data_IF_608611746148
#
_entry.id   IF_608611746148
#
_cell.length_a   1.000
_cell.length_b   1.000
_cell.length_c   1.000
_cell.angle_alpha   90.00
_cell.angle_beta   90.00
_cell.angle_gamma   90.00
#
_symmetry.space_group_name_H-M   'P 1'
#
loop_
_entity.id
_entity.type
_entity.pdbx_description
1 polymer ?
#
# COMPACT_ATOMS: atom_id res chain seq x y z
N UNK A 1 35.70 12.94 -4.51
CA UNK A 1 33.96 13.42 -5.01
C UNK A 1 33.41 11.98 -5.68
N UNK A 2 34.26 10.90 -5.35
CA UNK A 2 33.82 9.66 -6.24
C UNK A 2 32.83 8.76 -4.96
N UNK A 3 32.55 8.64 -3.92
CA UNK A 3 32.17 8.00 -2.81
C UNK A 3 30.58 8.53 -3.13
N UNK A 4 30.14 9.61 -3.43
CA UNK A 4 29.15 10.04 -3.43
C UNK A 4 27.99 9.82 -4.64
N UNK A 5 28.90 9.13 -5.49
CA UNK A 5 28.23 8.62 -6.57
C UNK A 5 28.21 7.30 -6.95
N UNK A 6 28.99 6.84 -6.10
CA UNK A 6 29.22 4.98 -5.63
C UNK A 6 28.15 4.28 -5.21
N UNK A 7 27.75 5.42 -4.19
CA UNK A 7 26.17 4.95 -2.70
C UNK A 7 25.33 5.69 -3.67
N UNK A 8 25.01 6.24 -4.76
CA UNK A 8 23.72 6.56 -4.71
C UNK A 8 23.12 5.37 -6.15
N UNK A 9 22.00 4.73 -5.75
CA UNK A 9 21.65 3.97 -7.64
C UNK A 9 20.80 4.90 -8.00
N UNK A 10 19.96 6.32 -7.74
CA UNK A 10 19.44 6.64 -8.99
C UNK A 10 20.01 7.99 -8.02
N UNK A 11 19.12 9.06 -9.09
CA UNK A 11 19.52 10.27 -9.69
C UNK A 11 18.37 10.95 -8.19
N UNK A 12 17.54 10.51 -7.83
CA UNK A 12 16.11 10.46 -6.90
C UNK A 12 16.90 10.75 -5.79
N UNK A 13 17.61 9.58 -5.18
CA UNK A 13 18.36 8.91 -4.20
C UNK A 13 18.96 10.49 -3.67
N UNK A 14 19.79 10.91 -4.99
CA UNK A 14 21.07 12.04 -4.73
C UNK A 14 20.28 13.29 -4.11
N UNK A 15 19.29 13.53 -4.71
CA UNK A 15 18.67 14.51 -4.88
C UNK A 15 17.63 14.73 -3.20
N UNK A 16 17.48 13.60 -3.04
CA UNK A 16 16.61 13.25 -1.86
C UNK A 16 17.15 13.86 -0.68
N UNK A 17 18.92 13.54 -0.32
CA UNK A 17 19.68 13.65 0.62
C UNK A 17 19.60 14.83 1.56
N UNK A 18 20.21 15.33 2.61
CA UNK A 18 19.56 15.61 3.84
C UNK A 18 20.81 16.92 3.45
N UNK A 19 22.19 16.60 2.51
CA UNK A 19 22.83 17.53 2.16
C UNK A 19 22.22 19.01 0.94
N UNK A 20 21.54 17.89 0.35
CA UNK A 20 21.16 18.65 -0.57
C UNK A 20 19.55 19.43 -0.31
N UNK A 21 19.88 20.84 0.18
CA UNK A 21 18.20 21.51 0.36
C UNK A 21 17.60 22.13 -0.26
N UNK A 22 16.41 22.09 -0.35
CA UNK A 22 15.11 22.36 -0.75
C UNK A 22 15.85 23.94 -1.94
N UNK A 23 16.21 25.01 -1.70
CA UNK A 23 16.00 25.98 -2.38
C UNK A 23 18.04 25.75 -3.36
N UNK A 24 18.81 24.82 -2.87
CA UNK A 24 19.84 24.65 -4.44
C UNK A 24 19.05 23.91 -5.44
N UNK A 25 17.67 23.02 -5.06
CA UNK A 25 17.16 22.45 -5.72
C UNK A 25 16.21 23.28 -7.02
N UNK A 26 16.05 24.61 -6.16
CA UNK A 26 14.51 25.33 -6.70
C UNK A 26 15.56 26.26 -7.48
N UNK A 27 16.75 26.41 -7.09
CA UNK A 27 17.77 27.61 -7.66
C UNK A 27 18.27 27.07 -9.08
N UNK A 28 18.48 25.67 -8.82
CA UNK A 28 18.97 24.94 -10.16
C UNK A 28 17.60 24.84 -11.17
N UNK A 29 16.12 24.42 -11.08
CA UNK A 29 15.23 24.65 -11.59
C UNK A 29 14.86 26.06 -12.58
N UNK A 30 15.41 27.21 -11.66
CA UNK A 30 15.17 28.36 -11.89
C UNK A 30 16.24 28.87 -13.02
N UNK A 31 17.32 28.38 -12.78
CA UNK A 31 18.23 28.40 -13.92
C UNK A 31 18.60 27.77 -14.76
N UNK A 32 17.56 26.66 -14.92
CA UNK A 32 17.23 26.15 -16.35
C UNK A 32 15.91 26.67 -16.68
N UNK A 33 15.23 27.74 -16.26
CA UNK A 33 14.35 28.29 -16.84
C UNK A 33 13.12 27.76 -16.73
N UNK A 34 13.16 26.85 -15.63
CA UNK A 34 11.64 26.20 -14.70
C UNK A 34 10.88 26.64 -14.23
N UNK A 35 9.93 27.60 -13.97
CA UNK A 35 9.12 27.97 -13.61
C UNK A 35 8.45 27.56 -12.84
N UNK A 36 8.91 27.86 -10.87
CA UNK A 36 8.14 26.70 -9.84
C UNK A 36 7.25 27.68 -8.53
N UNK A 37 6.57 27.35 -7.90
CA UNK A 37 5.83 28.19 -7.04
C UNK A 37 7.20 28.44 -5.95
N UNK A 38 7.45 29.51 -5.09
CA UNK A 38 7.93 30.10 -4.48
C UNK A 38 7.89 28.92 -3.18
N UNK A 39 6.65 28.74 -2.91
CA UNK A 39 6.33 27.45 -1.61
C UNK A 39 6.37 26.35 -1.89
N UNK A 40 7.17 26.10 -3.15
CA UNK A 40 6.73 24.34 -3.72
C UNK A 40 8.05 23.72 -2.80
N UNK A 41 7.44 22.77 -2.45
CA UNK A 41 8.19 21.92 -1.41
C UNK A 41 9.30 21.40 -2.19
N UNK A 42 10.14 20.71 -1.67
CA UNK A 42 11.49 19.52 -1.97
C UNK A 42 11.35 18.66 -2.67
N UNK A 43 10.16 17.43 -2.42
CA UNK A 43 9.55 16.89 -2.95
C UNK A 43 9.32 17.02 -4.72
N UNK A 44 8.70 18.32 -4.51
CA UNK A 44 7.98 18.52 -5.92
C UNK A 44 9.19 18.90 -6.83
N UNK A 45 10.56 19.73 -6.33
CA UNK A 45 11.28 20.09 -7.34
C UNK A 45 12.29 18.73 -7.59
N UNK A 46 12.55 18.06 -6.71
CA UNK A 46 13.90 16.87 -6.88
C UNK A 46 12.49 16.42 -8.14
N UNK A 47 10.99 15.78 -8.05
CA UNK A 47 10.49 15.51 -8.91
C UNK A 47 10.36 16.28 -10.02
N UNK A 48 10.03 17.37 -10.37
CA UNK A 48 10.67 18.37 -11.65
C UNK A 48 11.89 18.15 -12.27
N UNK A 49 12.87 18.03 -11.17
CA UNK A 49 14.46 17.71 -11.70
C UNK A 49 14.44 16.92 -12.27
N UNK A 50 13.79 15.17 -12.01
CA UNK A 50 13.69 14.11 -12.27
C UNK A 50 13.17 14.22 -13.91
N UNK A 51 12.03 14.76 -14.05
CA UNK A 51 11.07 15.23 -15.13
C UNK A 51 11.98 15.65 -16.09
N UNK A 52 12.64 16.36 -15.91
CA UNK A 52 13.28 17.05 -16.83
C UNK A 52 14.85 17.00 -17.52
N UNK A 53 15.36 15.83 -16.39
CA UNK A 53 16.40 15.03 -16.99
C UNK A 53 15.81 13.78 -17.77
N UNK A 54 14.35 13.51 -17.56
CA UNK A 54 13.58 12.53 -18.17
C UNK A 54 14.07 13.10 -19.86
N UNK A 55 12.90 14.30 -19.84
CA UNK A 55 12.66 14.61 -20.61
C UNK A 55 14.20 15.51 -22.05
N UNK A 56 15.14 15.52 -21.02
CA UNK A 56 16.30 16.02 -21.68
C UNK A 56 16.98 14.70 -22.48
N UNK A 57 16.52 13.26 -21.91
CA UNK A 57 17.16 12.28 -22.37
C UNK A 57 16.53 12.44 -23.71
N UNK A 58 15.64 12.66 -24.50
CA UNK A 58 14.88 12.37 -25.23
C UNK A 58 15.00 13.79 -26.49
N UNK A 59 16.08 14.27 -26.24
CA UNK A 59 16.05 15.65 -26.83
C UNK A 59 17.39 16.35 -27.27
N UNK A 60 18.43 15.26 -26.98
CA UNK A 60 19.54 15.08 -27.13
C UNK A 60 19.62 15.05 -28.80
N UNK A 61 18.87 15.59 -29.64
CA UNK A 61 19.61 14.95 -31.17
C UNK A 61 18.32 16.26 -31.93
N UNK A 62 18.99 17.39 -31.80
CA UNK A 62 18.99 18.41 -32.75
C UNK A 62 19.73 19.11 -33.11
N UNK A 63 20.35 18.54 -34.52
CA UNK A 63 21.56 18.72 -35.71
C UNK A 63 22.12 17.77 -36.34
N UNK A 64 21.94 17.20 -36.90
CA UNK A 64 22.49 17.82 -38.39
C UNK A 64 21.59 16.77 -39.20
N UNK A 65 20.82 17.36 -40.29
CA UNK A 65 20.72 16.83 -41.96
C UNK A 65 20.37 15.46 -42.21
N UNK A 66 19.23 15.18 -43.08
CA UNK A 66 18.87 14.30 -43.91
C UNK A 66 19.00 13.12 -44.19
N UNK A 67 18.03 11.83 -44.03
CA UNK A 67 18.23 10.73 -45.20
C UNK A 67 17.20 10.05 -44.40
N UNK A 68 16.25 9.38 -46.00
CA UNK A 68 14.96 8.65 -45.61
C UNK A 68 15.42 7.31 -45.37
N UNK A 69 14.47 6.38 -44.81
CA UNK A 69 14.30 5.03 -45.07
C UNK A 69 13.19 4.50 -44.42
N UNK A 70 11.78 4.20 -44.48
CA UNK A 70 10.59 3.18 -43.70
C UNK A 70 11.44 1.81 -43.04
N UNK A 71 10.59 1.91 -41.59
CA UNK A 71 10.67 0.79 -41.25
C UNK A 71 10.22 0.47 -39.90
N UNK A 72 9.38 -0.22 -39.49
CA UNK A 72 8.68 -0.53 -38.56
C UNK A 72 9.12 -0.85 -37.18
N UNK A 73 8.84 -0.83 -35.96
CA UNK A 73 9.06 -1.53 -34.68
C UNK A 73 8.35 -1.00 -33.70
N UNK A 74 7.22 -1.29 -33.23
CA UNK A 74 6.55 -1.29 -31.83
C UNK A 74 7.83 -1.12 -30.85
N UNK A 75 7.54 -0.61 -29.46
CA UNK A 75 8.40 -0.18 -28.57
C UNK A 75 8.09 -1.25 -27.64
N UNK A 76 8.49 -2.15 -27.30
CA UNK A 76 8.22 -2.87 -26.31
C UNK A 76 7.76 -2.96 -24.39
N UNK A 77 6.64 -3.62 -24.64
CA UNK A 77 5.93 -3.18 -23.11
C UNK A 77 6.63 -3.46 -21.82
N UNK A 78 7.66 -3.99 -21.94
CA UNK A 78 8.34 -4.83 -20.55
C UNK A 78 8.74 -4.42 -19.28
N UNK A 79 9.08 -3.16 -19.42
CA UNK A 79 9.23 -1.97 -18.27
C UNK A 79 7.83 -2.33 -17.43
N UNK A 80 6.70 -1.96 -18.14
CA UNK A 80 5.68 -1.37 -17.14
C UNK A 80 4.84 -2.46 -16.50
N UNK A 81 5.54 -3.98 -16.66
CA UNK A 81 4.84 -4.74 -16.16
C UNK A 81 5.65 -5.57 -14.84
N UNK A 82 6.95 -5.05 -15.39
CA UNK A 82 8.16 -5.10 -14.05
C UNK A 82 7.53 -4.84 -12.95
N UNK A 83 7.54 -3.20 -12.86
CA UNK A 83 6.52 -2.56 -11.79
C UNK A 83 5.35 -3.16 -11.29
N UNK A 84 4.67 -3.72 -11.95
CA UNK A 84 3.34 -3.89 -11.41
C UNK A 84 3.58 -5.10 -10.69
N UNK A 85 4.32 -5.92 -10.44
CA UNK A 85 4.72 -7.04 -10.23
C UNK A 85 5.68 -6.89 -8.97
N UNK A 86 6.45 -6.13 -8.83
CA UNK A 86 6.76 -5.43 -7.70
C UNK A 86 6.23 -5.15 -6.15
N UNK A 87 5.02 -4.29 -6.46
CA UNK A 87 4.14 -3.74 -5.77
C UNK A 87 3.04 -4.66 -5.23
N UNK A 88 2.69 -5.78 -6.09
CA UNK A 88 2.08 -7.12 -6.00
C UNK A 88 2.69 -7.83 -4.95
N UNK A 89 4.24 -8.35 -5.17
CA UNK A 89 4.92 -8.99 -4.34
C UNK A 89 5.27 -8.31 -2.92
N UNK A 90 5.33 -6.93 -2.83
CA UNK A 90 5.52 -6.25 -1.97
C UNK A 90 3.74 -6.38 -0.86
N UNK A 91 2.63 -6.17 -1.50
CA UNK A 91 1.51 -6.33 -1.19
C UNK A 91 1.39 -7.79 -0.27
N UNK A 92 1.70 -9.18 -1.28
CA UNK A 92 1.91 -10.38 -0.48
C UNK A 92 2.69 -10.26 0.69
N UNK A 93 3.84 -9.86 0.88
CA UNK A 93 4.61 -9.88 1.83
C UNK A 93 4.28 -9.10 2.95
N UNK A 94 3.27 -8.02 2.67
CA UNK A 94 2.74 -6.99 3.96
C UNK A 94 1.96 -7.58 4.42
N UNK A 95 0.99 -8.35 3.60
CA UNK A 95 -0.14 -9.63 4.35
C UNK A 95 0.40 -10.74 4.95
N UNK A 96 1.41 -11.43 4.42
CA UNK A 96 2.26 -12.80 5.14
C UNK A 96 2.89 -12.01 6.94
N UNK A 97 3.17 -10.80 6.39
CA UNK A 97 3.35 -10.45 7.70
C UNK A 97 2.78 -9.76 8.97
N UNK A 98 1.89 -9.12 8.05
CA UNK A 98 0.50 -8.22 8.78
C UNK A 98 -0.24 -9.51 9.90
N UNK A 99 -0.76 -10.45 9.07
CA UNK A 99 -1.65 -11.65 9.82
C UNK A 99 -0.23 -12.35 10.53
N UNK A 100 0.10 -12.87 10.02
CA UNK A 100 1.40 -13.46 10.98
C UNK A 100 1.41 -12.87 12.58
N UNK A 101 1.70 -11.38 12.20
CA UNK A 101 1.76 -10.65 13.45
C UNK A 101 0.57 -10.71 14.53
N UNK A 102 -0.56 -10.45 14.03
CA UNK A 102 -2.05 -9.80 14.45
C UNK A 102 -2.37 -11.68 15.10
N UNK A 103 -2.43 -12.30 14.40
CA UNK A 103 -3.02 -14.05 14.31
C UNK A 103 -1.91 -13.91 15.46
N UNK A 104 -0.71 -14.15 15.87
CA UNK A 104 0.15 -14.40 16.99
C UNK A 104 0.02 -13.81 18.21
N UNK A 105 -0.99 -12.85 18.24
CA UNK A 105 -1.73 -12.29 19.32
C UNK A 105 -2.95 -13.13 20.21
N UNK A 106 -3.57 -14.19 19.10
CA UNK A 106 -4.78 -15.12 19.84
C UNK A 106 -4.32 -15.85 20.55
N UNK A 107 -5.01 -15.56 21.78
CA UNK A 107 -4.18 -16.85 23.29
C UNK A 107 -4.36 -18.56 23.00
N UNK A 108 -5.33 -18.56 21.76
CA UNK A 108 -5.65 -20.06 21.51
C UNK A 108 -4.49 -20.94 20.79
N UNK A 109 -3.54 -20.46 19.98
CA UNK A 109 -2.48 -20.08 19.54
C UNK A 109 -1.02 -20.52 20.32
N UNK A 110 -0.67 -21.45 20.26
CA UNK A 110 0.75 -21.67 21.40
C UNK A 110 1.76 -21.16 20.64
N UNK A 111 1.81 -20.16 19.85
CA UNK A 111 2.98 -19.70 19.66
C UNK A 111 3.52 -18.34 20.36
N UNK A 112 4.72 -18.18 20.04
CA UNK A 112 5.47 -16.77 20.93
C UNK A 112 4.73 -15.65 20.25
N UNK A 113 4.28 -14.86 21.41
CA UNK A 113 3.28 -13.39 20.52
C UNK A 113 4.51 -12.53 20.22
N UNK A 114 4.64 -12.13 19.02
CA UNK A 114 5.16 -10.95 18.84
C UNK A 114 4.96 -9.56 19.11
N UNK A 115 5.91 -8.80 19.75
CA UNK A 115 5.38 -7.38 19.79
C UNK A 115 4.72 -6.27 18.90
N UNK A 116 3.00 -6.23 19.21
CA UNK A 116 2.07 -5.78 18.28
C UNK A 116 1.62 -4.09 19.22
N UNK A 117 1.87 -3.04 18.16
CA UNK A 117 1.39 -1.62 18.88
C UNK A 117 1.04 -1.11 18.06
N UNK A 118 1.23 0.79 17.91
CA UNK A 118 0.86 1.49 17.43
C UNK A 118 2.21 2.15 16.62
N UNK A 119 3.38 1.65 16.45
CA UNK A 119 4.32 2.07 16.14
C UNK A 119 3.72 1.70 14.38
N UNK A 120 3.45 0.09 13.88
CA UNK A 120 2.84 0.12 12.96
C UNK A 120 1.74 1.32 11.77
N UNK A 121 1.63 1.98 12.89
CA UNK A 121 0.75 3.04 12.14
C UNK A 121 1.23 4.51 12.32
N UNK A 122 0.56 5.32 11.11
CA UNK A 122 0.65 6.79 11.36
C UNK A 122 0.00 7.49 12.57
N UNK A 123 0.03 8.44 13.17
CA UNK A 123 -0.76 9.21 13.94
C UNK A 123 -2.03 9.14 14.23
N UNK A 124 -2.39 9.27 12.97
CA UNK A 124 -3.73 10.05 12.77
C UNK A 124 -4.68 8.82 11.66
N UNK A 125 -3.91 7.67 11.80
CA UNK A 125 -4.54 6.43 10.91
C UNK A 125 -6.27 6.43 11.27
N UNK A 126 -6.52 6.42 10.43
CA UNK A 126 -8.29 6.15 10.75
C UNK A 126 -8.21 4.28 10.24
N UNK A 127 -9.57 3.73 10.96
CA UNK A 127 -9.89 2.34 10.60
C UNK A 127 -11.10 2.92 10.43
N UNK A 128 -11.88 2.34 9.58
CA UNK A 128 -13.81 2.11 9.58
C UNK A 128 -13.63 0.52 9.45
N UNK A 129 -14.47 0.18 10.36
CA UNK A 129 -14.96 -1.29 10.52
C UNK A 129 -16.34 -1.46 10.33
N UNK A 130 -16.56 -2.48 9.66
CA UNK A 130 -17.99 -2.43 9.30
C UNK A 130 -18.28 -4.01 9.86
N UNK A 131 -19.63 -4.29 10.19
CA UNK A 131 -19.32 -6.25 10.29
C UNK A 131 -21.11 -6.06 10.53
N UNK A 132 -21.69 -7.49 9.73
CA UNK A 132 -22.68 -7.68 9.47
C UNK A 132 -22.99 -9.09 10.43
N UNK A 133 -23.84 -8.96 11.01
CA UNK A 133 -24.38 -10.10 12.24
C UNK A 133 -26.03 -10.37 11.78
N UNK A 134 -27.19 -9.28 12.19
CA UNK A 134 -28.39 -9.17 11.97
C UNK A 134 -28.14 -8.09 11.00
N UNK A 135 -27.96 -6.65 11.69
CA UNK A 135 -28.12 -5.55 11.14
C UNK A 135 -26.17 -5.34 10.85
N UNK A 136 -26.21 -4.54 9.54
CA UNK A 136 -25.50 -4.09 9.34
C UNK A 136 -24.64 -2.68 10.37
N UNK A 137 -23.24 -2.89 11.21
CA UNK A 137 -22.79 -2.47 11.85
C UNK A 137 -21.27 -1.36 11.20
N UNK A 138 -21.70 0.08 11.67
CA UNK A 138 -20.00 0.51 11.14
C UNK A 138 -19.49 1.37 12.42
N UNK A 139 -18.49 1.20 12.48
CA UNK A 139 -17.48 1.65 13.94
C UNK A 139 -16.63 2.61 12.84
N UNK A 140 -15.76 3.40 13.43
CA UNK A 140 -14.92 4.29 13.02
C UNK A 140 -13.45 4.87 14.27
N UNK A 141 -12.42 4.24 14.01
CA UNK A 141 -11.71 4.99 15.11
C UNK A 141 -10.69 5.37 14.24
N UNK A 142 -9.90 6.44 15.03
CA UNK A 142 -9.05 7.40 14.49
C UNK A 142 -7.64 7.29 15.79
N UNK A 143 -6.46 7.59 15.31
CA UNK A 143 -5.38 7.70 16.11
C UNK A 143 -4.82 5.69 16.22
N UNK A 144 -3.46 6.06 15.81
CA UNK A 144 -2.52 4.86 16.03
C UNK A 144 -2.81 4.05 17.16
N UNK A 145 -2.86 4.69 18.62
CA UNK A 145 -3.46 4.16 19.72
C UNK A 145 -4.56 3.15 19.34
N UNK A 146 -5.90 4.12 18.95
CA UNK A 146 -6.95 3.64 19.05
C UNK A 146 -7.00 2.04 17.83
N UNK A 147 -6.47 2.36 16.95
CA UNK A 147 -6.73 1.22 15.79
C UNK A 147 -6.38 0.20 16.04
N UNK A 148 -4.81 0.32 16.93
CA UNK A 148 -3.72 -0.95 17.46
C UNK A 148 -4.75 -1.30 18.22
N UNK A 149 -5.41 -0.82 19.39
CA UNK A 149 -5.96 -1.19 20.42
C UNK A 149 -7.46 -2.51 20.24
N UNK A 150 -8.29 -1.72 18.90
CA UNK A 150 -9.50 -2.23 18.64
C UNK A 150 -8.96 -3.67 17.05
N UNK A 151 -7.68 -3.52 16.65
CA UNK A 151 -7.54 -4.77 15.52
C UNK A 151 -7.04 -5.56 16.56
N UNK A 152 -6.12 -5.32 17.84
CA UNK A 152 -5.77 -6.58 18.66
C UNK A 152 -6.72 -7.02 19.16
N UNK A 153 -7.87 -6.55 19.53
CA UNK A 153 -9.21 -7.17 20.42
C UNK A 153 -9.87 -8.70 19.74
N UNK A 154 -9.49 -8.27 18.21
CA UNK A 154 -10.57 -9.02 17.31
C UNK A 154 -8.98 -10.62 17.87
N UNK A 155 -8.24 -10.86 17.72
CA UNK A 155 -7.39 -12.14 17.92
C UNK A 155 -7.29 -11.91 19.39
N UNK A 156 -6.95 -10.90 20.60
CA UNK A 156 -6.74 -11.43 22.17
C UNK A 156 -8.12 -11.47 22.99
N UNK A 157 -8.78 -10.45 22.40
CA UNK A 157 -9.72 -10.78 23.21
C UNK A 157 -11.22 -11.67 22.54
N UNK A 158 -11.73 -11.69 21.02
CA UNK A 158 -12.82 -12.27 20.33
C UNK A 158 -12.21 -13.79 20.07
N UNK A 159 -11.49 -13.89 19.89
CA UNK A 159 -10.44 -15.42 20.08
C UNK A 159 -10.94 -15.60 17.73
N UNK A 160 -10.65 -14.52 17.77
CA UNK A 160 -10.75 -14.45 16.12
C UNK A 160 -9.44 -15.02 15.84
N UNK A 161 -9.46 -15.39 14.43
CA UNK A 161 -8.04 -15.89 13.51
C UNK A 161 -8.78 -15.53 11.92
N UNK A 162 -7.94 -14.87 11.26
CA UNK A 162 -7.68 -13.88 10.10
C UNK A 162 -6.90 -14.81 9.30
N UNK A 163 -7.71 -15.80 8.32
CA UNK A 163 -6.53 -16.36 7.36
C UNK A 163 -7.04 -15.66 5.96
N UNK A 164 -6.11 -14.93 4.99
CA UNK A 164 -6.31 -14.12 4.35
C UNK A 164 -6.17 -15.15 3.20
N UNK A 165 -6.95 -15.33 2.26
CA UNK A 165 -6.49 -15.42 0.80
C UNK A 165 -5.37 -15.00 -0.11
N UNK A 166 -3.84 -15.87 -0.21
CA UNK A 166 -2.83 -14.66 -0.41
C UNK A 166 -3.08 -15.06 -1.98
N UNK A 167 -3.56 -16.14 -2.11
CA UNK A 167 -3.59 -16.85 -3.46
C UNK A 167 -4.64 -16.10 -5.00
N UNK A 168 -4.01 -16.54 -6.29
CA UNK A 168 -4.99 -15.57 -7.30
C UNK A 168 -5.76 -14.34 -6.97
N UNK A 169 -7.10 -14.54 -6.98
CA UNK A 169 -7.77 -12.82 -6.62
C UNK A 169 -7.96 -12.57 -5.17
N UNK A 170 -7.82 -13.47 -4.63
CA UNK A 170 -7.61 -13.16 -2.94
C UNK A 170 -7.00 -11.66 -2.87
N UNK A 171 -5.70 -11.83 -3.54
CA UNK A 171 -4.81 -10.21 -2.76
C UNK A 171 -4.89 -8.75 -4.15
N UNK A 172 -5.08 -7.98 -4.13
CA UNK A 172 -4.91 -6.83 -5.06
C UNK A 172 -4.34 -5.67 -4.20
N UNK A 173 -3.08 -5.64 -5.02
CA UNK A 173 -2.40 -4.33 -5.20
C UNK A 173 -2.09 -3.09 -5.87
N UNK A 174 -2.62 -2.12 -5.32
CA UNK A 174 -2.01 -0.86 -6.64
C UNK A 174 -1.55 0.58 -5.91
N UNK A 175 -0.65 1.23 -6.46
CA UNK A 175 -0.23 2.05 -5.95
C UNK A 175 -0.24 3.16 -6.71
N UNK A 176 -0.36 4.70 -6.08
CA UNK A 176 -0.27 6.04 -6.50
C UNK A 176 0.67 6.71 -7.25
N UNK A 177 0.68 7.37 -8.30
CA UNK A 177 1.93 8.41 -8.50
C UNK A 177 2.74 9.11 -6.80
N UNK A 178 1.74 9.41 -6.03
CA UNK A 178 1.99 9.67 -5.03
C UNK A 178 2.77 9.06 -3.93
N UNK A 179 2.82 8.16 -3.77
CA UNK A 179 3.63 6.93 -3.08
C UNK A 179 2.90 6.25 -2.19
N UNK A 180 1.45 6.30 -1.92
CA UNK A 180 0.80 6.12 -1.36
C UNK A 180 0.42 4.43 -2.38
N UNK A 181 0.41 3.53 -1.49
CA UNK A 181 0.15 2.20 -1.30
C UNK A 181 -0.72 1.42 -1.07
N UNK A 182 -1.89 1.01 -1.85
CA UNK A 182 -3.56 0.26 -1.17
C UNK A 182 -3.03 -1.18 -1.66
N UNK A 183 -3.37 -2.07 -0.79
CA UNK A 183 -3.78 -3.28 -0.69
C UNK A 183 -4.58 -3.37 -0.23
N UNK A 184 -5.71 -4.54 -1.15
CA UNK A 184 -6.84 -5.08 -1.06
C UNK A 184 -7.28 -6.44 -0.89
N UNK A 185 -7.32 -7.35 0.32
CA UNK A 185 -7.07 -8.80 0.72
C UNK A 185 -8.45 -9.34 1.82
N UNK A 186 -8.85 -10.42 0.51
CA UNK A 186 -10.07 -10.79 1.14
C UNK A 186 -9.49 -12.55 1.95
N UNK A 187 -10.44 -13.11 2.83
CA UNK A 187 -10.54 -14.15 3.72
C UNK A 187 -10.95 -14.98 4.20
N UNK A 188 -11.08 -15.61 5.02
CA UNK A 188 -12.05 -16.24 6.20
C UNK A 188 -11.85 -15.85 7.58
N UNK A 189 -12.64 -15.73 8.27
CA UNK A 189 -12.33 -15.40 10.10
C UNK A 189 -12.99 -17.15 10.36
N UNK A 190 -12.07 -17.59 11.53
CA UNK A 190 -12.04 -18.97 12.11
C UNK A 190 -12.12 -18.74 13.62
N UNK A 191 -13.02 -18.87 14.88
CA UNK A 191 -12.65 -19.58 15.90
C UNK A 191 -12.21 -20.84 15.87
N UNK A 192 -11.26 -21.61 16.63
CA UNK A 192 -10.82 -22.64 16.72
C UNK A 192 -10.58 -23.26 15.17
N UNK A 193 -11.28 -24.09 14.96
CA UNK A 193 -12.24 -25.09 13.48
C UNK A 193 -12.81 -24.41 13.14
N UNK A 194 -13.70 -23.77 13.83
CA UNK A 194 -14.75 -23.06 13.21
C UNK A 194 -14.67 -22.05 12.24
N UNK A 195 -14.89 -21.86 10.54
CA UNK A 195 -15.00 -20.86 9.88
C UNK A 195 -16.46 -19.87 10.63
N UNK A 196 -16.45 -18.99 10.84
CA UNK A 196 -17.60 -17.95 11.07
C UNK A 196 -17.94 -17.03 10.14
N UNK A 197 -16.80 -16.90 8.99
CA UNK A 197 -17.81 -16.00 7.96
C UNK A 197 -16.59 -15.24 6.96
N UNK A 198 -16.71 -14.69 6.68
CA UNK A 198 -15.58 -13.96 5.57
C UNK A 198 -15.11 -12.76 5.55
N UNK A 199 -14.05 -11.73 5.80
CA UNK A 199 -13.69 -10.77 5.57
C UNK A 199 -13.04 -10.43 4.21
N UNK A 200 -13.20 -8.74 4.07
CA UNK A 200 -12.53 -7.86 3.28
C UNK A 200 -11.95 -6.83 4.23
N UNK A 201 -10.96 -6.56 3.61
CA UNK A 201 -9.59 -5.58 4.74
C UNK A 201 -8.82 -4.83 3.62
N UNK A 202 -9.28 -3.69 3.29
CA UNK A 202 -8.09 -2.72 2.44
C UNK A 202 -7.05 -2.15 3.32
N UNK A 203 -6.12 -1.43 2.86
CA UNK A 203 -5.01 -1.02 3.85
C UNK A 203 -4.33 -0.30 2.73
N UNK A 204 -3.88 1.31 3.35
CA UNK A 204 -3.38 2.11 2.90
C UNK A 204 -2.40 2.61 3.37
N UNK A 205 -0.89 2.65 2.72
CA UNK A 205 0.18 2.09 3.08
C UNK A 205 1.15 3.47 3.16
N UNK A 206 1.56 4.43 3.49
CA UNK A 206 2.77 5.18 2.86
C UNK A 206 3.76 4.81 3.64
N UNK A 207 5.10 5.53 3.11
CA UNK A 207 6.61 4.89 3.32
C UNK A 207 6.99 6.15 3.86
N UNK A 208 7.40 5.52 5.35
CA UNK A 208 7.96 6.46 6.05
C UNK A 208 9.79 6.68 5.97
N UNK A 209 10.13 7.96 5.75
CA UNK A 209 11.19 8.05 5.53
C UNK A 209 12.61 8.02 5.94
N UNK A 210 12.42 7.76 7.66
CA UNK A 210 13.29 8.09 8.51
C UNK A 210 13.64 6.14 9.00
N UNK A 211 13.41 5.30 8.21
CA UNK A 211 13.85 3.85 8.67
C UNK A 211 13.66 3.12 7.36
N UNK A 212 14.64 1.74 7.41
CA UNK A 212 15.40 1.06 6.42
C UNK A 212 13.80 0.30 5.65
N UNK A 213 13.13 0.13 6.03
CA UNK A 213 11.75 -0.59 5.99
C UNK A 213 10.70 -0.29 6.67
N UNK A 214 9.75 0.66 5.64
CA UNK A 214 9.27 1.81 6.37
C UNK A 214 8.02 2.01 6.23
N UNK A 215 7.12 1.18 5.77
CA UNK A 215 5.45 1.34 5.11
C UNK A 215 4.83 1.21 6.80
N UNK A 216 3.89 2.47 6.96
CA UNK A 216 2.99 2.69 7.77
C UNK A 216 1.85 2.58 7.35
N UNK A 217 0.61 2.23 7.91
CA UNK A 217 -0.39 1.86 7.71
C UNK A 217 -1.44 3.75 7.82
N UNK A 218 -1.52 3.99 7.15
CA UNK A 218 -2.60 5.72 6.79
C UNK A 218 -3.90 4.85 7.12
N UNK A 219 -4.86 4.12 6.52
CA UNK A 219 -6.21 4.18 6.78
C UNK A 219 -6.13 2.27 6.55
N UNK A 220 -7.23 2.15 7.73
CA UNK A 220 -7.35 0.80 7.06
C UNK A 220 -9.25 0.48 7.66
N UNK A 221 -9.73 -0.44 6.51
CA UNK A 221 -11.00 -0.35 5.99
C UNK A 221 -11.32 -2.31 6.35
N UNK A 222 -11.83 -2.43 7.19
CA UNK A 222 -12.16 -4.00 7.67
C UNK A 222 -13.24 -4.31 7.43
N UNK A 223 -14.14 -4.95 6.99
CA UNK A 223 -15.32 -5.50 6.76
C UNK A 223 -15.53 -7.14 6.98
N UNK A 224 -16.16 -7.36 7.69
CA UNK A 224 -16.71 -8.72 8.19
C UNK A 224 -17.94 -9.10 7.88
N UNK A 225 -18.25 -10.59 7.28
CA UNK A 225 -19.87 -10.60 7.23
C UNK A 225 -19.62 -12.14 7.68
N UNK A 226 -20.75 -12.57 8.26
CA UNK A 226 -20.82 -13.85 9.27
C UNK A 226 -21.78 -14.66 8.22
N UNK A 227 -21.56 -15.80 8.31
CA UNK A 227 -22.44 -16.75 7.70
C UNK A 227 -23.88 -16.90 8.68
N UNK A 228 -24.79 -16.44 7.83
CA UNK A 228 -26.04 -16.14 8.67
C UNK A 228 -26.42 -17.46 8.85
N UNK A 229 -26.91 -18.01 10.14
CA UNK A 229 -27.89 -19.13 10.85
C UNK A 229 -28.91 -19.41 9.99
N UNK A 230 -28.57 -20.33 9.33
CA UNK A 230 -29.80 -21.08 8.24
C UNK A 230 -29.12 -22.01 7.61
N UNK A 231 -28.62 -22.63 8.64
CA UNK A 231 -28.61 -24.02 8.67
C UNK A 231 -27.37 -24.88 9.96
N UNK A 232 -27.81 -25.95 10.93
CA UNK A 232 -26.50 -26.27 11.82
C UNK A 232 -26.38 -27.51 10.80
N UNK A 233 -25.17 -26.85 9.70
CA UNK A 233 -24.19 -27.81 8.98
C UNK A 233 -23.77 -28.58 10.19
N UNK A 234 -23.60 -29.91 10.11
CA UNK A 234 -22.31 -30.22 10.51
C UNK A 234 -21.37 -30.27 9.62
N UNK A 235 -20.72 -29.27 9.54
CA UNK A 235 -19.83 -29.26 8.50
C UNK A 235 -18.44 -30.21 8.86
N UNK A 236 -18.35 -31.37 8.30
CA UNK A 236 -17.28 -31.71 7.36
C UNK A 236 -16.56 -31.03 6.81
N UNK A 237 -15.26 -31.15 6.74
CA UNK A 237 -14.34 -30.17 6.02
C UNK A 237 -14.80 -30.42 4.22
N UNK A 238 -15.48 -29.49 3.80
CA UNK A 238 -15.87 -29.55 2.39
C UNK A 238 -14.88 -28.69 2.06
N UNK A 239 -14.09 -29.26 1.19
CA UNK A 239 -12.85 -28.63 0.47
C UNK A 239 -13.96 -28.18 -1.02
N UNK A 240 -14.56 -27.59 -1.05
CA UNK A 240 -15.05 -27.20 -2.32
C UNK A 240 -16.06 -26.07 -2.43
N UNK A 241 -15.53 -25.36 -0.87
CA UNK A 241 -16.05 -23.59 -1.06
C UNK A 241 -14.71 -23.03 -1.60
N UNK A 242 -14.80 -22.05 -2.65
CA UNK A 242 -14.22 -21.62 -3.21
C UNK A 242 -13.73 -20.69 -2.80
N UNK A 243 -12.22 -20.21 -2.70
CA UNK A 243 -11.75 -19.44 -1.83
C UNK A 243 -12.15 -17.67 -1.44
N UNK A 244 -12.42 -17.03 -0.30
CA UNK A 244 -12.69 -15.43 -1.03
C UNK A 244 -12.02 -14.65 -1.72
N UNK A 245 -12.45 -14.37 -2.71
CA UNK A 245 -11.57 -12.90 -3.97
C UNK A 245 -12.21 -12.19 -3.47
N UNK A 246 -11.48 -11.10 -3.60
CA UNK A 246 -11.25 -9.57 -3.97
C UNK A 246 -12.62 -8.86 -4.97
N UNK A 247 -13.40 -8.36 -4.36
CA UNK A 247 -14.18 -8.46 -5.31
C UNK A 247 -14.29 -6.70 -6.19
N UNK A 248 -13.46 -5.54 -5.32
CA UNK A 248 -12.63 -4.56 -5.28
C UNK A 248 -12.02 -4.14 -7.00
N UNK A 249 -12.80 -3.62 -7.92
CA UNK A 249 -12.27 -3.14 -8.67
C UNK A 249 -10.98 -1.48 -8.66
N UNK A 250 -10.40 -1.80 -9.13
CA UNK A 250 -8.72 -1.04 -9.33
C UNK A 250 -9.46 0.89 -8.99
N UNK A 251 -10.77 0.73 -9.81
CA UNK A 251 -11.14 2.38 -9.61
C UNK A 251 -12.19 2.52 -8.24
N UNK A 252 -12.73 1.67 -8.36
CA UNK A 252 -13.25 1.50 -6.53
C UNK A 252 -12.23 2.03 -5.21
N UNK A 253 -10.97 1.19 -5.68
CA UNK A 253 -9.85 1.46 -4.71
C UNK A 253 -9.03 2.31 -4.89
N UNK A 254 -9.41 3.22 -6.30
CA UNK A 254 -8.60 4.60 -6.65
C UNK A 254 -9.55 5.54 -5.73
N UNK A 255 -11.05 5.60 -5.51
CA UNK A 255 -11.81 6.32 -4.93
C UNK A 255 -12.32 6.38 -3.67
N UNK A 256 -11.51 4.97 -3.02
CA UNK A 256 -10.89 4.82 -0.94
C UNK A 256 -9.80 6.04 -1.41
N UNK A 257 -9.11 5.90 -2.33
CA UNK A 257 -7.39 6.46 -2.09
C UNK A 257 -7.91 8.06 -1.79
N UNK A 258 -8.58 8.72 -3.16
CA UNK A 258 -9.06 10.07 -3.16
C UNK A 258 -9.96 10.38 -1.65
N UNK A 259 -10.52 9.57 -1.10
CA UNK A 259 -11.26 10.02 0.01
C UNK A 259 -10.26 10.53 1.24
N UNK A 260 -9.44 9.60 1.18
CA UNK A 260 -8.38 9.86 2.37
C UNK A 260 -6.89 10.52 1.95
N UNK A 261 -6.66 11.33 0.50
CA UNK A 261 -6.04 12.44 0.01
C UNK A 261 -6.60 13.83 0.71
N UNK A 262 -7.89 13.96 0.24
CA UNK A 262 -9.08 14.80 0.65
C UNK A 262 -8.91 15.40 2.28
N UNK A 263 -8.56 14.69 3.24
CA UNK A 263 -8.18 14.91 4.23
C UNK A 263 -7.17 15.08 4.76
N UNK A 264 -6.27 15.23 4.25
CA UNK A 264 -4.70 15.90 4.20
C UNK A 264 -4.05 16.78 4.24
N UNK A 265 -5.70 17.95 3.25
CA UNK A 265 -4.79 18.98 2.51
C UNK A 265 -5.81 20.36 3.70
N UNK A 266 -6.14 19.75 4.65
CA UNK A 266 -6.76 20.78 5.63
C UNK A 266 -6.00 20.99 6.95
#
# INVERSE_FOLDING_TARGET
MDAILCYSQSAEELLKRKKIHREIIFQYLTKHNIVMPSNAEKCLLVQKVIEYWREGSTASQRNYSSGSTSGNNAPPSDIAASYKDDYQTMGLEFCKWFYQLLNSQNPLLQEQSKEWGPQHFWEDVILKFSYRTSEQQLEVYTGAVMVSLRLLALPKEEHLFLNPNLTGNGLKCIHSPHGLVIIAVAGTIHRESICLGIFEQIFGLIRCPSSENNWKMKFVHLKITGQGGTAPATVQPNEDSEPPVIKYESNELLQVFEEHIVGICD
#
